data_IF_416984202271
#
_entry.id   IF_416984202271
#
_cell.length_a   1.000
_cell.length_b   1.000
_cell.length_c   1.000
_cell.angle_alpha   90.00
_cell.angle_beta   90.00
_cell.angle_gamma   90.00
#
_symmetry.space_group_name_H-M   'P 1'
#
loop_
_entity.id
_entity.type
_entity.pdbx_description
1 polymer ?
#
# COMPACT_ATOMS: atom_id res chain seq x y z
N UNK A 1 -1.96 31.20 -6.58
CA UNK A 1 -2.89 29.92 -7.01
C UNK A 1 -3.02 28.92 -6.09
N UNK A 2 -4.36 28.84 -5.97
CA UNK A 2 -5.09 27.88 -4.98
C UNK A 2 -4.31 26.42 -5.15
N UNK A 3 -3.87 26.32 -4.28
CA UNK A 3 -2.90 24.54 -4.05
C UNK A 3 -4.57 23.58 -3.61
N UNK A 4 -4.84 23.28 -4.62
CA UNK A 4 -6.04 22.16 -4.51
C UNK A 4 -5.23 20.69 -4.50
N UNK A 5 -5.69 19.71 -3.47
CA UNK A 5 -5.51 18.06 -3.73
C UNK A 5 -6.59 17.52 -4.65
N UNK A 6 -7.64 18.07 -4.66
CA UNK A 6 -8.54 17.36 -5.51
C UNK A 6 -8.13 17.04 -7.07
N UNK A 7 -8.44 15.83 -7.63
CA UNK A 7 -7.66 15.64 -8.98
C UNK A 7 -9.43 14.77 -9.92
N UNK A 8 -9.97 15.43 -10.95
CA UNK A 8 -11.19 15.11 -11.26
C UNK A 8 -11.04 13.71 -11.82
N UNK A 9 -9.96 12.96 -11.86
CA UNK A 9 -9.98 11.23 -12.27
C UNK A 9 -9.10 10.44 -11.82
N UNK A 10 -9.04 9.04 -11.23
CA UNK A 10 -7.88 8.15 -10.82
C UNK A 10 -7.06 8.46 -11.77
N UNK A 11 -7.43 8.42 -13.47
CA UNK A 11 -6.30 8.58 -14.01
C UNK A 11 -5.34 9.73 -14.18
N UNK A 12 -6.18 10.76 -14.37
CA UNK A 12 -5.43 11.85 -14.25
C UNK A 12 -4.02 12.07 -12.64
N UNK A 13 -5.14 11.23 -11.87
CA UNK A 13 -4.30 11.09 -10.21
C UNK A 13 -3.15 10.50 -10.36
N UNK A 14 -2.72 9.58 -11.15
CA UNK A 14 -1.71 8.79 -11.35
C UNK A 14 -1.04 8.82 -12.46
N UNK A 15 -1.08 10.30 -13.21
CA UNK A 15 -0.05 10.24 -14.56
C UNK A 15 1.46 10.44 -14.38
N UNK A 16 1.54 10.68 -13.45
CA UNK A 16 3.17 11.36 -13.32
C UNK A 16 3.85 9.31 -12.49
N UNK A 17 3.03 8.43 -12.43
CA UNK A 17 3.66 7.09 -11.69
C UNK A 17 4.79 6.53 -13.27
N UNK A 18 6.05 6.89 -12.46
CA UNK A 18 6.77 6.54 -13.93
C UNK A 18 7.24 5.07 -13.47
N UNK A 19 7.64 4.67 -14.67
CA UNK A 19 8.43 3.62 -14.69
C UNK A 19 9.56 2.74 -13.82
N UNK A 20 9.77 1.67 -12.79
CA UNK A 20 10.72 1.38 -11.47
C UNK A 20 10.07 1.96 -10.58
N UNK A 21 8.92 2.64 -10.38
CA UNK A 21 8.34 2.85 -8.85
C UNK A 21 7.99 2.48 -8.29
N UNK A 22 8.20 2.06 -6.86
CA UNK A 22 7.74 1.89 -5.63
C UNK A 22 6.43 2.12 -5.47
N UNK A 23 5.32 1.31 -5.44
CA UNK A 23 4.31 1.96 -5.21
C UNK A 23 3.44 1.02 -3.79
N UNK A 24 3.26 1.30 -3.08
CA UNK A 24 2.18 0.64 -2.03
C UNK A 24 0.78 0.77 -2.48
N UNK A 25 0.32 -0.26 -2.15
CA UNK A 25 -1.27 -0.47 -1.87
C UNK A 25 -1.90 -1.01 -1.00
N UNK A 26 -2.74 0.06 -0.31
CA UNK A 26 -3.36 0.20 0.91
C UNK A 26 -4.55 -1.25 1.00
N UNK A 27 -5.18 -1.67 1.77
CA UNK A 27 -6.22 -2.32 2.03
C UNK A 27 -5.58 -3.66 2.67
N UNK A 28 -6.57 -4.55 2.86
CA UNK A 28 -6.59 -5.97 3.83
C UNK A 28 -7.48 -6.85 2.65
N UNK A 29 -7.04 -7.82 2.35
CA UNK A 29 -7.36 -9.31 1.42
C UNK A 29 -9.07 -8.20 0.53
N UNK A 30 -8.36 -7.41 -0.08
CA UNK A 30 -9.73 -6.90 -1.24
C UNK A 30 -10.69 -5.54 -0.21
N UNK A 31 -10.69 -5.76 1.17
CA UNK A 31 -11.27 -4.88 1.93
C UNK A 31 -10.14 -3.49 2.07
N UNK A 32 -10.81 -2.24 1.73
CA UNK A 32 -10.16 -1.06 1.30
C UNK A 32 -9.43 -0.57 0.71
N UNK A 33 -9.29 -1.71 -0.44
CA UNK A 33 -8.13 -1.69 -1.82
C UNK A 33 -8.72 -0.55 -2.40
N UNK A 34 -8.18 -0.07 -2.92
CA UNK A 34 -8.16 1.38 -3.73
C UNK A 34 -8.31 1.10 -5.41
N UNK A 35 -9.51 0.34 -5.70
CA UNK A 35 -9.54 -0.52 -7.07
C UNK A 35 -9.67 0.44 -8.04
N UNK A 36 -10.07 1.31 -8.40
CA UNK A 36 -10.38 2.90 -9.02
C UNK A 36 -8.80 3.09 -9.68
N UNK A 37 -7.67 3.18 -8.60
CA UNK A 37 -6.19 3.60 -8.78
C UNK A 37 -5.53 2.76 -8.80
N UNK A 38 -5.65 1.25 -8.83
CA UNK A 38 -5.18 0.33 -9.16
C UNK A 38 -5.30 0.15 -10.89
N UNK A 39 -6.95 0.02 -10.94
CA UNK A 39 -7.16 -0.06 -12.51
C UNK A 39 -6.68 1.21 -13.33
N UNK A 40 -6.24 2.37 -12.50
CA UNK A 40 -5.91 3.73 -13.64
C UNK A 40 -4.45 3.22 -13.77
N UNK A 41 -4.08 2.87 -12.80
CA UNK A 41 -2.17 2.55 -12.65
C UNK A 41 -2.26 1.19 -13.98
N UNK A 42 -2.80 0.40 -13.93
CA UNK A 42 -2.65 -0.45 -14.68
C UNK A 42 -2.98 0.25 -16.34
N UNK A 43 -4.06 0.61 -16.47
CA UNK A 43 -4.37 1.31 -17.51
C UNK A 43 -3.25 2.65 -18.28
N UNK A 44 -2.48 3.53 -16.76
CA UNK A 44 -1.40 4.20 -17.58
C UNK A 44 -0.50 3.39 -18.17
N UNK A 45 -0.07 2.62 -17.46
CA UNK A 45 0.97 1.45 -18.53
C UNK A 45 2.15 1.61 -18.18
N UNK A 46 2.70 2.09 -16.98
CA UNK A 46 3.99 2.20 -16.16
C UNK A 46 4.28 0.60 -15.84
N UNK A 47 6.03 0.47 -15.94
CA UNK A 47 6.22 -1.06 -15.80
C UNK A 47 7.55 -0.68 -14.99
N UNK A 48 8.13 -1.98 -14.96
CA UNK A 48 9.19 -2.63 -13.84
C UNK A 48 8.71 -2.25 -12.46
N UNK A 49 7.63 -2.10 -11.63
CA UNK A 49 6.90 -1.71 -10.90
C UNK A 49 7.61 -2.33 -9.44
N UNK A 50 8.00 -2.35 -8.66
CA UNK A 50 7.58 -2.78 -7.28
C UNK A 50 6.50 -2.82 -6.33
N UNK A 51 5.58 -3.42 -5.84
CA UNK A 51 4.50 -3.63 -5.86
C UNK A 51 4.49 -3.82 -4.42
N UNK A 52 4.43 -3.17 -3.31
CA UNK A 52 4.40 -3.52 -1.63
C UNK A 52 2.77 -3.41 -0.95
N UNK A 53 1.82 -4.63 -0.99
CA UNK A 53 1.02 -4.94 -0.73
C UNK A 53 0.84 -6.50 0.50
N UNK A 54 -0.52 -5.72 1.29
CA UNK A 54 -0.69 -6.54 2.10
C UNK A 54 -0.74 -8.26 1.42
N UNK A 55 -1.66 -8.18 0.91
CA UNK A 55 -2.26 -9.66 -0.16
C UNK A 55 -1.96 -9.20 -1.51
N UNK A 56 -1.15 -10.38 -2.56
CA UNK A 56 -1.32 -9.64 -4.15
C UNK A 56 -1.67 -10.57 -4.89
N UNK A 57 -3.09 -10.80 -4.51
CA UNK A 57 -4.17 -11.50 -5.18
C UNK A 57 -4.68 -12.61 -4.26
N UNK A 58 -6.11 -12.76 -4.89
CA UNK A 58 -6.79 -13.94 -4.43
C UNK A 58 -7.20 -15.11 -5.78
N UNK A 59 -7.19 -14.31 -6.86
CA UNK A 59 -7.79 -15.13 -7.96
C UNK A 59 -7.60 -13.95 -8.81
N UNK A 60 -7.39 -14.81 -10.13
CA UNK A 60 -6.78 -13.99 -11.92
C UNK A 60 -7.84 -12.71 -12.41
N UNK A 61 -8.62 -12.44 -11.50
CA UNK A 61 -9.73 -11.36 -11.85
C UNK A 61 -8.54 -9.76 -11.12
N UNK A 62 -7.53 -10.15 -10.16
CA UNK A 62 -7.21 -9.03 -9.07
C UNK A 62 -6.47 -8.18 -10.49
N UNK A 63 -6.20 -6.87 -10.00
CA UNK A 63 -5.60 -5.70 -10.87
C UNK A 63 -3.99 -6.04 -10.17
N UNK A 64 -3.16 -6.08 -9.34
CA UNK A 64 -1.91 -6.81 -8.92
C UNK A 64 -1.88 -7.97 -9.76
N UNK A 65 -2.70 -9.02 -10.14
CA UNK A 65 -2.57 -10.37 -10.72
C UNK A 65 -2.44 -9.57 -12.59
N UNK A 66 -2.96 -9.16 -13.12
CA UNK A 66 -3.25 -8.36 -14.16
C UNK A 66 -2.00 -7.37 -14.60
N UNK A 67 -1.68 -6.43 -13.55
CA UNK A 67 -0.30 -5.88 -13.67
C UNK A 67 0.60 -7.11 -13.87
N UNK A 68 1.23 -7.83 -13.40
CA UNK A 68 2.27 -9.02 -13.28
C UNK A 68 1.88 -9.54 -15.03
N UNK A 69 0.51 -10.17 -15.35
CA UNK A 69 0.85 -11.07 -16.32
C UNK A 69 1.24 -10.47 -17.37
N UNK A 70 0.63 -9.16 -17.20
CA UNK A 70 1.25 -7.83 -18.44
C UNK A 70 2.57 -7.33 -18.54
N UNK A 71 3.36 -8.33 -17.64
CA UNK A 71 4.83 -7.90 -17.37
C UNK A 71 5.07 -6.58 -16.85
N UNK A 72 4.29 -5.94 -15.94
CA UNK A 72 4.72 -4.48 -15.21
C UNK A 72 5.44 -4.55 -14.23
N UNK A 73 5.52 -5.49 -13.29
CA UNK A 73 5.93 -5.74 -12.01
C UNK A 73 7.40 -6.33 -12.27
N UNK A 74 8.22 -6.05 -11.40
CA UNK A 74 9.44 -6.65 -11.87
C UNK A 74 9.53 -7.07 -10.10
N UNK A 75 9.09 -6.27 -8.85
CA UNK A 75 8.76 -7.03 -7.54
C UNK A 75 7.71 -6.95 -6.92
N UNK A 76 7.90 -7.96 -5.59
CA UNK A 76 6.08 -7.96 -5.11
C UNK A 76 7.15 -7.71 -3.19
N UNK A 77 6.60 -7.37 -3.01
CA UNK A 77 7.17 -7.04 -1.46
C UNK A 77 5.94 -7.11 -0.23
N UNK A 78 5.72 -8.38 0.39
CA UNK A 78 4.21 -8.68 1.00
C UNK A 78 4.28 -9.63 1.81
N UNK A 79 3.53 -9.20 3.05
CA UNK A 79 3.30 -10.72 4.03
C UNK A 79 3.20 -12.04 3.44
N UNK A 80 1.67 -12.15 2.86
CA UNK A 80 1.51 -13.18 1.91
C UNK A 80 1.27 -13.24 0.64
N UNK A 81 2.48 -13.09 -0.06
CA UNK A 81 2.75 -13.13 -1.18
C UNK A 81 1.69 -14.52 -1.80
N UNK A 82 1.37 -15.94 -1.59
CA UNK A 82 0.79 -16.46 -2.18
C UNK A 82 -0.32 -17.04 -1.49
N UNK A 83 -1.50 -15.97 -1.61
CA UNK A 83 -2.70 -16.27 0.01
C UNK A 83 -3.29 -18.24 -0.79
N UNK A 84 -3.63 -18.73 0.02
CA UNK A 84 -4.00 -20.35 -0.47
C UNK A 84 -5.63 -19.85 -0.33
N UNK A 85 -6.55 -19.82 -0.95
CA UNK A 85 -7.43 -19.82 -1.10
C UNK A 85 -8.48 -20.75 -2.35
N UNK A 86 -8.39 -20.64 -3.54
CA UNK A 86 -9.07 -20.62 -4.90
C UNK A 86 -8.06 -21.73 -6.01
N UNK A 87 -6.74 -22.43 -5.27
CA UNK A 87 -6.58 -23.22 -5.90
C UNK A 87 -5.73 -23.03 -7.26
N UNK A 88 -5.42 -21.60 -7.93
CA UNK A 88 -4.52 -21.05 -8.73
C UNK A 88 -3.36 -20.85 -7.89
N UNK A 89 -2.48 -21.26 -9.39
CA UNK A 89 -0.96 -21.56 -8.72
C UNK A 89 -0.24 -19.90 -9.00
N UNK A 90 -0.39 -19.17 -7.80
CA UNK A 90 -0.13 -17.56 -8.40
C UNK A 90 1.10 -17.49 -8.10
N UNK A 91 2.40 -18.53 -7.15
CA UNK A 91 3.53 -19.29 -7.54
C UNK A 91 4.05 -19.42 -9.17
N UNK A 92 2.94 -20.49 -10.16
CA UNK A 92 3.62 -20.28 -11.37
C UNK A 92 3.41 -18.82 -11.83
N UNK A 93 2.41 -17.92 -11.92
CA UNK A 93 2.09 -16.64 -12.53
C UNK A 93 3.18 -15.85 -12.19
N UNK A 94 3.65 -15.60 -11.00
CA UNK A 94 4.76 -14.88 -10.22
C UNK A 94 5.91 -15.44 -11.18
N UNK A 95 6.26 -16.52 -11.12
CA UNK A 95 7.51 -17.05 -11.55
C UNK A 95 7.44 -16.94 -13.06
N UNK A 96 6.11 -17.19 -13.91
CA UNK A 96 5.87 -16.96 -15.77
C UNK A 96 6.15 -15.39 -15.82
N UNK A 97 5.48 -14.70 -14.98
CA UNK A 97 6.03 -13.20 -15.22
C UNK A 97 7.28 -12.77 -14.96
N UNK A 98 8.33 -13.88 -14.39
CA UNK A 98 9.56 -13.07 -13.76
C UNK A 98 9.55 -12.19 -12.68
N UNK A 99 8.61 -11.60 -11.89
CA UNK A 99 8.37 -11.60 -10.47
C UNK A 99 9.13 -11.83 -9.67
N UNK A 100 10.01 -10.98 -8.70
CA UNK A 100 10.53 -11.18 -7.65
C UNK A 100 10.22 -10.96 -6.50
N UNK A 101 9.74 -12.24 -5.64
CA UNK A 101 9.01 -12.04 -4.19
C UNK A 101 10.10 -12.01 -3.09
N UNK A 102 9.65 -10.37 -2.26
CA UNK A 102 10.11 -10.79 -0.90
C UNK A 102 9.13 -10.89 -0.18
N UNK A 103 9.25 -11.97 0.67
CA UNK A 103 8.05 -12.06 1.99
C UNK A 103 8.58 -11.38 3.23
N UNK A 104 7.86 -10.51 3.69
CA UNK A 104 8.40 -9.90 4.94
C UNK A 104 7.52 -10.61 5.73
N UNK A 105 7.69 -10.60 7.45
CA UNK A 105 6.54 -10.70 8.39
C UNK A 105 5.59 -9.58 8.22
N UNK A 106 4.48 -9.53 8.97
CA UNK A 106 3.30 -8.93 8.63
C UNK A 106 3.98 -7.52 9.72
N UNK A 107 4.20 -8.10 10.76
CA UNK A 107 4.29 -6.87 11.75
C UNK A 107 6.18 -6.30 11.68
N UNK A 108 6.66 -7.16 11.11
CA UNK A 108 7.94 -6.35 10.50
C UNK A 108 7.55 -5.07 9.54
N UNK A 109 6.45 -5.85 8.30
CA UNK A 109 6.35 -4.79 7.14
C UNK A 109 5.52 -3.45 7.67
N UNK A 110 5.07 -3.73 8.75
CA UNK A 110 3.89 -2.54 9.18
C UNK A 110 4.95 -1.53 10.02
N UNK A 111 6.05 -2.14 10.91
CA UNK A 111 6.92 -1.18 11.54
C UNK A 111 7.93 -0.69 10.26
N UNK A 112 8.59 -1.44 9.65
CA UNK A 112 9.40 -0.61 8.29
C UNK A 112 8.42 0.41 7.35
N UNK A 113 7.59 0.41 7.34
CA UNK A 113 6.47 1.18 6.76
C UNK A 113 6.74 2.59 7.88
N UNK A 114 5.99 2.57 8.68
CA UNK A 114 5.83 3.11 10.08
C UNK A 114 7.07 4.07 10.15
N UNK A 115 8.04 2.98 10.26
CA UNK A 115 9.68 3.81 10.15
C UNK A 115 9.79 5.08 9.30
N UNK A 116 9.62 4.36 7.95
CA UNK A 116 9.82 5.30 6.69
C UNK A 116 9.00 6.48 6.94
N UNK A 117 7.41 6.61 7.62
CA UNK A 117 6.87 7.61 7.69
C UNK A 117 7.33 8.64 8.65
N UNK A 118 7.69 8.04 9.79
CA UNK A 118 8.47 8.71 11.10
C UNK A 118 9.55 9.53 10.72
N UNK A 119 10.44 9.08 9.73
CA UNK A 119 11.85 9.71 9.80
C UNK A 119 12.89 8.28 10.53
N UNK A 120 12.44 7.57 10.94
CA UNK A 120 13.48 6.56 11.49
C UNK A 120 14.86 5.53 10.90
N UNK A 121 15.45 5.51 10.92
CA UNK A 121 16.49 5.11 10.09
C UNK A 121 16.48 3.66 10.29
N UNK A 122 16.03 2.35 11.35
CA UNK A 122 15.54 1.39 11.64
C UNK A 122 14.84 1.03 12.80
N UNK A 123 14.62 -0.16 12.78
CA UNK A 123 13.76 -0.73 13.86
C UNK A 123 14.61 -2.24 14.15
N UNK A 124 14.51 -2.51 15.52
CA UNK A 124 15.18 -3.44 15.73
C UNK A 124 13.88 -4.47 16.54
N UNK A 125 13.74 -5.70 15.82
CA UNK A 125 12.20 -6.58 15.83
C UNK A 125 12.45 -8.14 16.40
N UNK A 126 12.40 -8.46 17.05
CA UNK A 126 12.74 -10.31 17.31
C UNK A 126 11.82 -11.15 16.61
N UNK A 127 10.93 -10.71 15.40
CA UNK A 127 10.50 -11.40 14.40
C UNK A 127 11.22 -11.55 13.75
N UNK A 128 10.85 -13.03 13.12
CA UNK A 128 11.90 -13.57 12.33
C UNK A 128 13.59 -14.45 13.00
N UNK A 129 13.82 -14.34 14.19
CA UNK A 129 14.96 -15.17 14.50
C UNK A 129 14.84 -16.52 14.75
N UNK A 130 15.87 -17.10 14.40
CA UNK A 130 15.84 -18.84 13.66
C UNK A 130 15.62 -18.86 12.60
N UNK A 131 14.80 -18.15 11.84
CA UNK A 131 14.36 -18.47 10.48
C UNK A 131 15.22 -17.71 9.74
N UNK A 132 15.47 -18.11 8.23
CA UNK A 132 15.89 -17.42 6.94
C UNK A 132 15.46 -15.58 6.95
N UNK A 133 14.66 -15.65 7.79
CA UNK A 133 14.49 -14.07 7.44
C UNK A 133 15.64 -13.29 8.25
N UNK A 134 16.35 -14.29 9.31
CA UNK A 134 17.68 -13.37 9.96
C UNK A 134 18.60 -13.65 9.16
N UNK A 135 18.72 -14.42 8.28
CA UNK A 135 20.23 -14.98 7.86
C UNK A 135 20.87 -13.72 6.62
N UNK A 136 21.78 -12.96 6.94
CA UNK A 136 22.81 -11.72 7.06
C UNK A 136 22.44 -10.63 7.58
N UNK A 137 21.32 -10.67 8.07
CA UNK A 137 20.75 -9.56 9.13
C UNK A 137 21.76 -9.17 9.72
N UNK A 138 21.85 -7.99 10.50
CA UNK A 138 22.61 -7.30 11.96
C UNK A 138 21.11 -7.47 12.79
N UNK A 139 22.00 -8.51 13.95
CA UNK A 139 21.09 -8.37 15.64
C UNK A 139 21.69 -7.61 16.32
N UNK A 140 21.04 -7.36 17.35
CA UNK A 140 21.09 -6.98 18.73
C UNK A 140 20.59 -7.68 19.84
N UNK A 141 20.92 -7.74 20.71
CA UNK A 141 20.62 -7.90 21.89
C UNK A 141 19.84 -7.09 23.05
N UNK A 142 18.42 -7.16 23.07
CA UNK A 142 17.77 -5.46 23.62
C UNK A 142 17.10 -6.18 24.69
N UNK A 143 17.77 -5.51 26.22
CA UNK A 143 16.85 -5.65 27.52
C UNK A 143 16.56 -7.42 27.15
N UNK A 144 17.71 -8.37 26.86
CA UNK A 144 17.90 -9.86 27.18
C UNK A 144 17.53 -10.54 25.71
N UNK A 145 16.52 -9.59 25.10
CA UNK A 145 16.08 -10.32 23.91
C UNK A 145 17.12 -10.18 22.28
N UNK A 146 17.11 -11.19 21.51
CA UNK A 146 17.94 -10.63 20.64
C UNK A 146 17.09 -10.11 19.16
N UNK A 147 17.42 -9.34 18.44
CA UNK A 147 16.38 -8.51 17.85
C UNK A 147 17.30 -8.42 16.23
N UNK A 148 16.10 -7.86 15.44
CA UNK A 148 17.01 -7.92 14.16
C UNK A 148 16.58 -6.79 13.70
N UNK A 149 17.88 -6.23 12.88
CA UNK A 149 17.86 -4.66 12.62
C UNK A 149 17.15 -5.19 11.08
N UNK A 150 15.49 -4.35 11.32
CA UNK A 150 14.96 -3.86 9.93
C UNK A 150 15.43 -2.70 9.27
N UNK A 151 15.03 -2.21 8.23
CA UNK A 151 15.34 -0.80 7.25
C UNK A 151 14.28 -0.30 7.11
N UNK A 152 13.68 1.02 7.26
CA UNK A 152 12.54 1.00 6.91
C UNK A 152 12.68 1.06 5.13
N UNK A 153 10.72 1.13 4.96
CA UNK A 153 10.55 0.76 3.31
C UNK A 153 9.66 2.16 2.80
N UNK A 154 10.34 3.22 2.68
CA UNK A 154 9.94 4.03 1.82
C UNK A 154 9.64 3.79 0.05
N UNK A 155 8.76 4.66 -0.32
CA UNK A 155 7.95 4.72 -1.82
C UNK A 155 7.64 5.71 -2.79
N UNK A 156 7.92 5.38 -3.93
CA UNK A 156 7.65 6.95 -4.42
C UNK A 156 5.99 7.35 -4.48
N UNK A 157 5.00 6.15 -4.29
CA UNK A 157 3.89 6.41 -4.59
C UNK A 157 2.81 5.46 -3.29
N UNK A 158 1.54 5.68 -3.14
CA UNK A 158 0.96 5.32 -2.00
C UNK A 158 -0.49 5.36 -2.93
N UNK A 159 -1.09 4.11 -3.19
CA UNK A 159 -2.64 4.48 -3.84
C UNK A 159 -3.40 3.75 -1.97
N UNK A 160 -4.08 4.91 -1.65
CA UNK A 160 -4.92 4.12 -0.48
C UNK A 160 -6.13 4.56 -0.66
N UNK A 161 -6.98 4.12 -0.12
CA UNK A 161 -8.81 4.27 -0.17
C UNK A 161 -9.55 4.50 1.31
N UNK A 162 -9.55 5.69 1.61
CA UNK A 162 -10.55 6.23 2.78
C UNK A 162 -12.21 6.11 2.48
N UNK A 163 -12.74 6.03 3.37
CA UNK A 163 -14.65 6.46 3.70
C UNK A 163 -14.91 7.56 3.32
N UNK A 164 -13.93 8.51 3.98
CA UNK A 164 -14.41 10.11 3.75
C UNK A 164 -12.67 10.69 3.91
N UNK A 165 -12.78 11.86 3.07
CA UNK A 165 -11.93 13.00 2.39
C UNK A 165 -12.44 14.43 2.91
N UNK A 166 -11.45 14.93 2.99
CA UNK A 166 -12.12 16.37 3.38
C UNK A 166 -10.45 16.84 1.76
N UNK A 167 -11.25 18.43 1.91
CA UNK A 167 -10.51 19.20 0.56
C UNK A 167 -8.88 19.10 0.67
N UNK A 168 -8.65 19.29 2.52
CA UNK A 168 -7.42 19.20 2.92
C UNK A 168 -6.86 17.91 3.06
N UNK A 169 -7.52 16.74 2.39
CA UNK A 169 -6.84 15.28 2.05
C UNK A 169 -6.93 15.07 3.78
N UNK A 170 -7.25 15.09 4.81
CA UNK A 170 -7.64 14.44 6.46
C UNK A 170 -8.82 13.35 5.99
N UNK A 171 -8.23 12.32 6.13
CA UNK A 171 -9.01 10.73 6.09
C UNK A 171 -9.30 10.29 7.20
N UNK A 172 -10.62 9.49 7.05
CA UNK A 172 -11.66 8.54 8.02
C UNK A 172 -11.81 7.42 7.09
N UNK A 173 -12.01 5.87 7.83
CA UNK A 173 -11.87 4.72 7.71
C UNK A 173 -12.83 4.29 8.30
N UNK A 174 -13.89 3.17 7.82
CA UNK A 174 -14.74 2.04 8.27
C UNK A 174 -14.34 1.19 8.78
N UNK A 175 -14.00 0.20 9.25
CA UNK A 175 -13.84 -0.48 10.10
C UNK A 175 -12.99 -1.37 10.05
N UNK A 176 -12.57 -2.33 9.10
CA UNK A 176 -11.65 -2.68 8.83
C UNK A 176 -11.24 -2.25 7.40
N UNK A 177 -11.78 -1.77 6.74
CA UNK A 177 -11.26 -0.97 5.20
C UNK A 177 -9.81 0.42 5.46
N UNK A 178 -9.57 0.51 7.22
CA UNK A 178 -8.57 1.54 7.53
C UNK A 178 -7.34 0.56 7.32
N UNK A 179 -7.53 -1.33 7.13
CA UNK A 179 -5.91 -1.93 7.00
C UNK A 179 -4.66 -0.85 6.73
N UNK A 180 -3.94 -0.95 6.17
CA UNK A 180 -2.45 -0.88 5.50
C UNK A 180 -2.73 0.50 4.93
N UNK A 181 -3.90 1.09 4.93
CA UNK A 181 -3.82 2.58 4.18
C UNK A 181 -3.08 3.62 4.84
N UNK A 182 -3.69 3.49 6.60
CA UNK A 182 -3.26 4.35 7.20
C UNK A 182 -1.78 4.53 7.37
N UNK A 183 -0.81 3.44 7.48
CA UNK A 183 0.61 2.98 7.75
C UNK A 183 1.24 4.06 6.21
N UNK A 184 0.76 3.01 5.23
CA UNK A 184 1.50 3.08 4.01
C UNK A 184 1.09 4.90 3.36
N UNK A 185 0.27 5.66 3.71
CA UNK A 185 0.03 7.19 3.18
C UNK A 185 1.05 7.88 4.04
N UNK A 186 1.73 7.35 5.16
CA UNK A 186 3.08 8.24 5.48
C UNK A 186 4.37 7.68 5.48
N UNK A 187 3.90 6.90 4.75
CA UNK A 187 5.80 6.14 4.09
C UNK A 187 6.14 6.27 2.38
N UNK A 188 5.37 7.18 1.84
CA UNK A 188 5.23 7.44 0.56
C UNK A 188 5.68 9.18 0.21
N UNK A 189 6.18 9.22 -0.89
CA UNK A 189 7.06 10.50 -1.41
C UNK A 189 5.46 11.67 -1.76
N UNK A 190 4.54 10.45 -2.70
CA UNK A 190 3.24 10.43 -3.23
C UNK A 190 2.12 9.93 -2.60
N UNK A 191 1.11 10.66 -1.83
CA UNK A 191 0.10 9.82 -1.26
C UNK A 191 -1.29 10.47 -2.41
N UNK A 192 -1.91 9.03 -3.21
CA UNK A 192 -3.18 9.25 -3.60
C UNK A 192 -4.22 8.50 -3.10
N UNK A 193 -5.13 9.27 -2.72
CA UNK A 193 -6.43 8.80 -2.24
C UNK A 193 -7.17 8.55 -3.10
N UNK A 194 -8.39 7.50 -3.29
CA UNK A 194 -9.60 7.34 -3.37
C UNK A 194 -10.73 7.52 -2.39
N UNK A 195 -11.47 8.05 -2.10
CA UNK A 195 -12.41 8.50 -1.17
C UNK A 195 -13.88 8.33 -1.75
N UNK A 196 -14.35 7.60 -0.94
CA UNK A 196 -15.95 7.19 -0.99
C UNK A 196 -16.67 8.41 -1.00
N UNK A 197 -16.34 9.61 -0.21
CA UNK A 197 -16.98 11.00 0.28
C UNK A 197 -16.04 11.99 -0.18
N UNK A 198 -16.16 12.57 -0.72
CA UNK A 198 -14.88 13.88 -0.25
C UNK A 198 -15.90 15.18 0.30
N UNK A 199 -15.58 16.07 1.36
CA UNK A 199 -16.65 16.69 2.07
C UNK A 199 -15.74 18.20 2.11
N UNK A 200 -16.64 19.45 2.48
CA UNK A 200 -15.48 20.85 2.70
C UNK A 200 -14.56 20.81 4.05
N UNK A 201 -13.74 20.99 4.31
CA UNK A 201 -12.84 21.22 5.75
C UNK A 201 -13.90 21.41 6.96
N UNK A 202 -13.78 20.21 8.21
CA UNK A 202 -14.78 20.44 9.11
C UNK A 202 -15.97 19.44 9.03
N UNK A 203 -16.00 18.65 7.68
CA UNK A 203 -16.68 17.73 7.64
C UNK A 203 -16.62 16.44 8.18
N UNK A 204 -15.14 16.09 8.50
CA UNK A 204 -14.66 14.98 9.26
C UNK A 204 -14.26 15.71 10.68
N UNK A 205 -15.01 15.21 12.04
CA UNK A 205 -14.65 15.69 13.46
C UNK A 205 -13.27 15.75 13.22
N UNK A 206 -12.66 16.40 14.13
CA UNK A 206 -11.07 16.37 14.19
C UNK A 206 -10.96 14.70 14.84
N UNK A 207 -11.43 14.52 15.37
CA UNK A 207 -11.31 13.32 16.68
C UNK A 207 -11.12 12.17 15.64
N UNK A 208 -12.06 12.47 14.51
CA UNK A 208 -12.54 11.23 13.98
C UNK A 208 -11.21 11.18 12.21
N UNK A 209 -10.42 12.06 12.34
CA UNK A 209 -9.29 11.38 11.67
C UNK A 209 -8.35 11.49 11.74
N UNK A 210 -8.05 9.84 10.85
CA UNK A 210 -6.92 9.22 11.36
C UNK A 210 -5.76 9.34 10.70
N UNK A 211 -5.71 9.81 9.39
CA UNK A 211 -4.89 9.95 8.55
C UNK A 211 -4.84 11.28 8.08
N UNK A 212 -4.08 12.84 9.00
CA UNK A 212 -3.75 14.22 8.88
C UNK A 212 -3.31 14.38 7.44
N UNK A 213 -4.15 15.25 6.61
CA UNK A 213 -4.07 15.71 5.53
C UNK A 213 -2.54 16.10 5.20
N UNK A 214 -1.59 16.22 5.81
CA UNK A 214 -0.29 16.81 5.51
C UNK A 214 0.55 15.14 5.11
N UNK A 215 0.06 14.36 5.35
CA UNK A 215 0.61 12.78 4.50
C UNK A 215 -0.37 12.63 2.86
N UNK A 216 -1.21 13.66 2.71
CA UNK A 216 -1.90 12.78 1.31
C UNK A 216 -1.71 14.09 0.57
N UNK A 217 -1.45 13.94 -0.71
CA UNK A 217 -1.30 14.66 -1.98
C UNK A 217 -2.16 14.80 -2.94
N UNK A 218 -3.11 13.73 -3.20
CA UNK A 218 -4.19 13.42 -3.82
C UNK A 218 -5.16 13.10 -3.27
N UNK A 219 -6.46 13.91 -3.83
CA UNK A 219 -8.13 13.14 -3.33
C UNK A 219 -8.73 12.77 -4.80
N UNK A 220 -9.51 11.59 -5.24
CA UNK A 220 -9.87 11.53 -6.10
C UNK A 220 -11.47 11.07 -5.20
N UNK A 221 -12.56 11.33 -5.97
CA UNK A 221 -13.73 11.25 -4.77
C UNK A 221 -14.26 9.94 -5.77
N UNK A 222 -14.39 8.61 -5.40
CA UNK A 222 -14.88 7.43 -5.69
C UNK A 222 -16.07 6.94 -5.28
N UNK A 223 -17.25 7.50 -5.54
CA UNK A 223 -18.27 6.70 -4.99
C UNK A 223 -18.57 5.47 -4.98
N UNK A 224 -18.81 4.63 -3.61
CA UNK A 224 -18.74 2.91 -3.60
C UNK A 224 -20.30 3.07 -4.63
N UNK A 225 -19.74 1.56 -6.00
CA UNK A 225 -20.74 0.81 -6.29
C UNK A 225 -21.45 -0.03 -5.90
N UNK A 226 -22.68 0.24 -5.65
CA UNK A 226 -23.87 -0.15 -4.78
C UNK A 226 -24.13 -1.63 -4.40
N UNK A 227 -22.92 -2.41 -4.57
CA UNK A 227 -22.78 -4.39 -4.39
C UNK A 227 -22.05 -4.39 -3.49
N UNK A 228 -22.46 -4.00 -2.14
CA UNK A 228 -21.49 -4.48 -0.90
C UNK A 228 -22.74 -6.49 -0.69
N UNK A 229 -21.54 -7.48 -0.96
CA UNK A 229 -22.50 -8.78 -0.49
C UNK A 229 -21.39 -9.63 -0.45
#
# INVERSE_FOLDING_TARGET
MTFTKLYDTAAAAVADVHNGATVLIGGVSRTGEPTALLAALHSHGAAGLTIVCDFSGWDGSDSIVKLAADGRIARIISPNPYPSASGDNLREVWNSAGVAIESVPQGTLAERLRAAGAGIGGVFVPVGLGTRFADGRETRTINGVECILESPLRADFALVRAASADTLGNLAYQGAQRGWNAVMATAARITITQADTVGEPGAIGPELVITPGIYVNRVVHIPPTGEQG
#
